data_IF_172869919388
#
_entry.id   IF_172869919388
#
_cell.length_a   1.000
_cell.length_b   1.000
_cell.length_c   1.000
_cell.angle_alpha   90.00
_cell.angle_beta   90.00
_cell.angle_gamma   90.00
#
_symmetry.space_group_name_H-M   'P 1'
#
loop_
_entity.id
_entity.type
_entity.pdbx_description
1 polymer ?
#
# COMPACT_ATOMS: atom_id res chain seq x y z
N UNK A 1 28.85 -16.94 4.18
CA UNK A 1 27.33 -16.95 4.54
C UNK A 1 26.67 -18.36 4.52
N UNK A 2 26.92 -19.07 3.13
CA UNK A 2 26.17 -20.33 3.45
C UNK A 2 26.55 -21.28 4.23
N UNK A 3 28.24 -21.67 4.56
CA UNK A 3 28.68 -21.91 5.93
C UNK A 3 28.34 -21.66 6.93
N UNK A 4 27.96 -20.56 7.38
CA UNK A 4 27.44 -20.67 8.73
C UNK A 4 26.06 -21.08 8.45
N UNK A 5 25.07 -21.15 7.66
CA UNK A 5 23.56 -21.64 7.91
C UNK A 5 23.96 -23.18 7.92
N UNK A 6 24.86 -23.84 7.36
CA UNK A 6 25.08 -25.20 7.56
C UNK A 6 25.54 -25.56 9.05
N UNK A 7 26.33 -24.76 9.61
CA UNK A 7 27.20 -25.01 11.27
C UNK A 7 25.94 -24.97 11.85
N UNK A 8 24.75 -24.37 11.85
CA UNK A 8 23.80 -23.80 12.77
C UNK A 8 22.68 -24.78 12.84
N UNK A 9 22.45 -25.04 11.33
CA UNK A 9 21.67 -26.32 11.65
C UNK A 9 22.50 -27.78 11.70
N UNK A 10 23.56 -28.16 11.49
CA UNK A 10 23.78 -28.70 11.88
C UNK A 10 24.28 -28.84 13.75
N UNK A 11 24.07 -27.82 14.29
CA UNK A 11 23.86 -27.94 15.39
C UNK A 11 23.02 -27.95 16.07
N UNK A 12 21.32 -27.53 15.84
CA UNK A 12 20.45 -27.97 15.78
C UNK A 12 19.54 -29.15 16.18
N UNK A 13 20.87 -30.29 15.43
CA UNK A 13 20.15 -31.75 15.01
C UNK A 13 20.67 -32.18 16.48
N UNK A 14 21.78 -31.38 17.17
CA UNK A 14 22.77 -31.89 18.07
C UNK A 14 22.81 -31.48 19.48
N UNK A 15 22.27 -30.24 19.42
CA UNK A 15 21.57 -29.49 20.90
C UNK A 15 20.78 -28.30 19.87
N UNK A 16 19.32 -28.42 20.43
CA UNK A 16 18.40 -27.64 20.19
C UNK A 16 18.41 -26.59 21.20
N UNK A 17 19.22 -25.66 21.39
CA UNK A 17 18.81 -24.72 22.61
C UNK A 17 18.55 -23.14 21.70
N UNK A 18 17.81 -22.37 22.32
CA UNK A 18 17.48 -20.87 22.33
C UNK A 18 17.96 -19.98 21.72
N UNK A 19 19.52 -20.25 21.95
CA UNK A 19 20.52 -19.55 21.27
C UNK A 19 20.96 -19.49 20.14
N UNK A 20 21.42 -21.10 19.50
CA UNK A 20 21.62 -21.71 18.34
C UNK A 20 20.22 -21.09 17.36
N UNK A 21 19.13 -21.41 17.63
CA UNK A 21 17.80 -20.78 16.56
C UNK A 21 17.68 -19.70 16.97
N UNK A 22 18.58 -18.67 17.63
CA UNK A 22 18.16 -17.40 17.22
C UNK A 22 19.15 -16.82 16.54
N UNK A 23 20.57 -17.46 16.37
CA UNK A 23 21.65 -17.25 16.12
C UNK A 23 21.67 -17.81 14.14
N UNK A 24 20.83 -18.93 14.23
CA UNK A 24 20.12 -19.48 12.46
C UNK A 24 19.17 -19.02 12.36
N UNK A 25 17.98 -18.15 12.41
CA UNK A 25 17.38 -17.15 12.03
C UNK A 25 17.59 -15.94 11.91
N UNK A 26 19.01 -15.27 12.90
CA UNK A 26 19.97 -14.05 12.30
C UNK A 26 20.61 -14.40 11.22
N UNK A 27 21.40 -15.34 10.87
CA UNK A 27 22.00 -15.81 9.61
C UNK A 27 21.15 -16.08 8.70
N UNK A 28 19.79 -16.76 8.21
CA UNK A 28 19.06 -16.56 7.52
C UNK A 28 18.21 -14.94 7.09
N UNK A 29 18.03 -13.77 8.02
CA UNK A 29 17.67 -13.02 8.03
C UNK A 29 18.77 -11.90 7.36
N UNK A 30 19.90 -12.43 7.57
CA UNK A 30 20.92 -11.61 6.88
C UNK A 30 20.94 -12.25 5.53
N UNK A 31 20.99 -13.70 5.10
CA UNK A 31 20.95 -13.93 3.46
C UNK A 31 20.39 -13.09 3.04
N UNK A 32 19.23 -13.32 3.50
CA UNK A 32 18.04 -13.01 2.83
C UNK A 32 17.62 -11.38 2.34
N UNK A 33 18.46 -10.38 3.36
CA UNK A 33 18.75 -9.25 3.24
C UNK A 33 19.83 -8.61 2.24
N UNK A 34 20.40 -10.03 1.87
CA UNK A 34 21.65 -9.41 1.12
C UNK A 34 21.42 -9.92 -0.12
N UNK A 35 20.65 -10.69 -0.20
CA UNK A 35 19.96 -11.09 -1.77
C UNK A 35 18.85 -9.90 -2.17
N UNK A 36 18.25 -9.54 -1.53
CA UNK A 36 17.54 -8.55 -1.94
C UNK A 36 18.23 -7.60 -2.24
N UNK A 37 19.23 -6.82 -1.25
CA UNK A 37 20.01 -5.90 -1.73
C UNK A 37 20.82 -6.01 -2.68
N UNK A 38 21.59 -7.18 -3.32
CA UNK A 38 21.95 -7.73 -4.71
C UNK A 38 21.05 -7.59 -5.80
N UNK A 39 19.87 -7.66 -5.53
CA UNK A 39 18.46 -7.54 -6.63
C UNK A 39 18.37 -6.06 -7.06
N UNK A 40 18.53 -5.01 -6.14
CA UNK A 40 18.10 -3.67 -6.51
C UNK A 40 19.04 -2.97 -7.58
N UNK A 41 18.51 -2.51 -8.71
CA UNK A 41 18.81 -2.43 -9.76
C UNK A 41 17.79 -1.08 -10.61
N UNK A 42 18.58 0.19 -10.23
CA UNK A 42 17.42 1.21 -10.61
C UNK A 42 16.73 1.21 -12.27
N UNK A 43 17.71 1.07 -13.20
CA UNK A 43 18.00 1.02 -14.43
C UNK A 43 16.20 -0.10 -14.78
N UNK A 44 16.51 -1.41 -14.18
CA UNK A 44 15.99 -3.06 -14.66
C UNK A 44 14.39 -2.23 -13.84
N UNK A 45 14.14 -1.69 -12.75
CA UNK A 45 12.95 -0.64 -12.18
C UNK A 45 12.49 0.34 -13.26
N UNK A 46 13.11 1.12 -13.75
CA UNK A 46 12.50 1.90 -14.45
C UNK A 46 11.89 0.97 -16.27
N UNK A 47 12.62 0.22 -16.48
CA UNK A 47 11.87 -0.86 -17.64
C UNK A 47 11.14 -1.51 -16.73
N UNK A 48 11.27 -1.98 -15.96
CA UNK A 48 9.78 -2.53 -15.45
C UNK A 48 8.56 -1.75 -15.17
N UNK A 49 8.64 -0.45 -14.77
CA UNK A 49 8.13 0.44 -14.76
C UNK A 49 7.15 0.70 -15.99
N UNK A 50 8.25 0.93 -16.98
CA UNK A 50 7.61 0.83 -18.86
C UNK A 50 6.69 0.11 -19.06
N UNK A 51 7.66 -1.29 -18.67
CA UNK A 51 6.15 -2.56 -18.98
C UNK A 51 5.31 -2.11 -18.17
N UNK A 52 5.07 -1.55 -17.15
CA UNK A 52 3.83 -1.75 -16.18
C UNK A 52 2.73 -0.60 -16.62
N UNK A 53 3.21 0.27 -17.12
CA UNK A 53 2.64 1.45 -18.11
C UNK A 53 1.71 0.79 -19.29
N UNK A 54 2.21 0.39 -19.81
CA UNK A 54 2.82 -0.47 -21.75
C UNK A 54 1.24 -1.58 -21.09
N UNK A 55 1.53 -2.32 -20.21
CA UNK A 55 0.31 -3.33 -19.73
C UNK A 55 -1.01 -2.69 -18.89
N UNK A 56 -0.97 -1.67 -18.24
CA UNK A 56 -1.63 -0.99 -17.73
C UNK A 56 -2.42 -0.39 -19.00
N UNK A 57 -1.89 0.73 -19.37
CA UNK A 57 -2.71 1.28 -20.58
C UNK A 57 -3.20 0.19 -21.71
N UNK A 58 -2.99 -1.28 -21.83
CA UNK A 58 -3.53 -1.89 -22.53
C UNK A 58 -4.75 -3.00 -21.60
N UNK A 59 -4.91 -2.33 -20.68
CA UNK A 59 -6.02 -2.98 -19.66
C UNK A 59 -5.75 -4.55 -19.11
N UNK A 60 -4.18 -4.58 -19.14
CA UNK A 60 -3.69 -6.05 -18.57
C UNK A 60 -3.45 -5.87 -16.90
N UNK A 61 -4.52 -5.80 -16.52
CA UNK A 61 -4.20 -5.50 -14.82
C UNK A 61 -3.41 -6.14 -14.19
N UNK A 62 -3.40 -7.87 -14.19
CA UNK A 62 -2.26 -8.74 -13.44
C UNK A 62 -1.45 -8.68 -14.23
N UNK A 63 -0.88 -8.37 -15.50
CA UNK A 63 0.25 -8.38 -15.74
C UNK A 63 0.87 -7.05 -15.65
N UNK A 64 0.53 -5.96 -15.68
CA UNK A 64 0.83 -4.85 -14.93
C UNK A 64 1.30 -4.69 -12.83
N UNK A 65 0.47 -5.46 -12.50
CA UNK A 65 0.93 -5.81 -11.27
C UNK A 65 2.35 -6.87 -11.30
N UNK A 66 2.06 -7.66 -12.01
CA UNK A 66 3.32 -8.25 -12.04
C UNK A 66 4.55 -7.62 -11.79
N UNK A 67 4.74 -7.02 -13.28
CA UNK A 67 5.52 -5.54 -14.09
C UNK A 67 6.12 -4.61 -12.67
N UNK A 68 5.18 -3.54 -12.03
CA UNK A 68 5.34 -3.17 -10.68
C UNK A 68 5.58 -3.90 -9.20
N UNK A 69 5.16 -5.03 -9.12
CA UNK A 69 6.03 -5.83 -8.49
C UNK A 69 7.35 -6.22 -8.69
N UNK A 70 7.91 -6.49 -9.55
CA UNK A 70 9.25 -6.29 -10.40
C UNK A 70 9.78 -5.24 -9.68
N UNK A 71 9.26 -3.73 -10.57
CA UNK A 71 9.35 -2.63 -10.24
C UNK A 71 9.91 -2.24 -8.56
N UNK A 72 9.11 -3.06 -8.15
CA UNK A 72 9.08 -2.56 -6.31
C UNK A 72 10.51 -3.42 -5.97
N UNK A 73 10.70 -4.86 -6.42
CA UNK A 73 11.69 -5.55 -6.35
C UNK A 73 13.29 -4.85 -6.22
N UNK A 74 13.30 -4.19 -7.81
CA UNK A 74 14.44 -3.78 -8.40
C UNK A 74 14.96 -2.51 -7.47
N UNK A 75 13.64 -1.87 -6.63
CA UNK A 75 13.96 -0.14 -6.36
C UNK A 75 12.68 -0.11 -5.22
N UNK A 76 13.05 -1.00 -4.01
CA UNK A 76 12.13 -0.94 -2.99
C UNK A 76 12.18 0.39 -2.12
N UNK A 77 12.77 1.28 -2.23
CA UNK A 77 12.56 2.74 -1.68
C UNK A 77 11.83 3.49 -2.58
N UNK A 78 11.73 2.98 -3.49
CA UNK A 78 10.33 4.20 -4.51
C UNK A 78 9.56 4.27 -4.52
N UNK A 79 8.41 5.02 -3.95
CA UNK A 79 7.09 5.06 -3.68
C UNK A 79 6.48 4.12 -4.77
N UNK A 80 6.72 5.25 -6.31
CA UNK A 80 5.89 5.04 -7.42
C UNK A 80 5.85 3.54 -7.51
N UNK A 81 6.47 2.51 -7.19
CA UNK A 81 6.64 1.08 -7.68
C UNK A 81 4.84 0.71 -6.80
N UNK A 82 4.85 0.51 -5.83
CA UNK A 82 3.27 0.57 -4.14
C UNK A 82 2.90 1.11 -5.39
N UNK A 83 2.19 3.15 -5.55
CA UNK A 83 1.59 3.14 -5.58
C UNK A 83 0.89 2.96 -7.19
N UNK A 84 1.54 3.17 -8.64
CA UNK A 84 1.58 2.05 -9.89
C UNK A 84 0.51 0.95 -9.23
N UNK A 85 1.18 0.14 -8.87
CA UNK A 85 1.15 -1.72 -8.14
C UNK A 85 -0.69 -0.89 -7.81
N UNK A 86 -0.94 0.03 -6.90
CA UNK A 86 -2.17 -0.24 -5.86
C UNK A 86 -3.25 0.24 -7.17
N UNK A 87 -2.80 1.28 -8.30
CA UNK A 87 -4.05 1.48 -9.29
C UNK A 87 -4.35 0.33 -10.16
N UNK A 88 -3.48 -0.33 -10.33
CA UNK A 88 -3.77 -1.55 -11.08
C UNK A 88 -4.93 -2.49 -9.91
N UNK A 89 -4.51 -3.13 -8.72
CA UNK A 89 -5.43 -3.34 -7.70
C UNK A 89 -6.51 -2.49 -7.57
N UNK A 90 -6.81 -1.35 -7.35
CA UNK A 90 -8.09 -1.02 -7.51
C UNK A 90 -9.15 -1.35 -9.16
N UNK A 91 -8.52 -1.41 -10.47
CA UNK A 91 -9.21 -1.74 -11.49
C UNK A 91 -9.40 -3.42 -11.39
N UNK A 92 -8.47 -4.01 -10.45
CA UNK A 92 -9.25 -5.46 -10.14
C UNK A 92 -9.94 -5.73 -8.53
N UNK A 93 -10.70 -4.61 -8.23
CA UNK A 93 -11.14 -4.31 -7.08
C UNK A 93 -10.87 -4.99 -5.87
N UNK A 94 -9.66 -5.08 -6.06
CA UNK A 94 -8.97 -5.58 -4.60
C UNK A 94 -8.35 -4.60 -3.63
N UNK A 95 -9.75 -3.74 -3.22
CA UNK A 95 -9.50 -2.64 -2.54
C UNK A 95 -8.26 -2.59 -1.18
N UNK A 96 -8.40 -3.69 -0.38
CA UNK A 96 -7.35 -3.82 0.70
C UNK A 96 -6.15 -3.93 0.45
N UNK A 97 -5.79 -4.83 -0.76
CA UNK A 97 -4.30 -4.47 -1.34
C UNK A 97 -3.87 -3.30 -1.79
N UNK A 98 -4.79 -2.68 -2.38
CA UNK A 98 -4.16 -1.33 -2.84
C UNK A 98 -4.24 -0.23 -1.92
N UNK A 99 -5.24 -0.66 -0.61
CA UNK A 99 -5.10 0.40 0.60
C UNK A 99 -3.47 0.29 0.86
N UNK A 100 -2.77 -1.14 1.31
CA UNK A 100 -1.75 -1.55 2.00
C UNK A 100 -0.70 -1.37 0.57
N UNK A 101 -0.72 -0.76 -0.24
CA UNK A 101 0.29 -0.64 -1.06
C UNK A 101 0.39 0.99 -1.21
N UNK A 102 -0.79 1.61 -1.17
CA UNK A 102 -1.06 3.09 -0.74
C UNK A 102 -0.16 3.17 0.53
N UNK A 103 -0.19 2.52 1.61
CA UNK A 103 0.40 2.65 3.02
C UNK A 103 1.92 2.80 2.92
N UNK A 104 2.37 1.46 2.00
CA UNK A 104 3.85 1.23 1.99
C UNK A 104 4.72 2.58 0.98
N UNK A 105 3.22 2.92 0.29
CA UNK A 105 4.00 4.33 -0.94
C UNK A 105 4.18 5.24 0.23
N UNK A 106 3.31 6.10 1.19
CA UNK A 106 3.10 6.81 2.09
C UNK A 106 4.28 6.73 3.11
N UNK A 107 4.92 5.58 3.43
CA UNK A 107 5.41 5.13 4.34
C UNK A 107 7.14 5.73 3.69
N UNK A 108 7.62 5.14 2.65
CA UNK A 108 8.47 5.59 1.88
C UNK A 108 9.04 6.77 1.36
N UNK A 109 7.81 7.67 1.04
CA UNK A 109 7.46 9.09 1.43
C UNK A 109 6.06 9.89 1.61
N UNK A 110 6.16 10.15 2.89
CA UNK A 110 5.14 11.09 3.37
C UNK A 110 4.32 12.52 2.07
N UNK A 111 5.04 12.76 1.49
CA UNK A 111 4.65 13.67 0.76
C UNK A 111 4.21 13.35 -0.87
N UNK A 112 4.12 11.96 -1.32
CA UNK A 112 3.87 11.30 -2.18
C UNK A 112 2.45 11.57 -2.40
N UNK A 113 1.73 12.43 -3.01
CA UNK A 113 0.29 12.84 -3.02
C UNK A 113 -0.72 11.90 -3.78
N UNK A 114 -0.05 11.21 -4.49
CA UNK A 114 -0.83 10.17 -5.31
C UNK A 114 -1.19 9.17 -4.84
N UNK A 115 0.00 8.61 -4.20
CA UNK A 115 -0.70 7.65 -2.64
C UNK A 115 -2.07 7.57 -1.97
N UNK A 116 -2.21 8.86 -1.75
CA UNK A 116 -3.30 9.38 -0.52
C UNK A 116 -4.22 9.78 -1.66
N UNK A 117 -4.13 9.80 -2.49
CA UNK A 117 -5.79 10.03 -3.93
C UNK A 117 -5.78 8.89 -4.14
N UNK A 118 -4.81 7.95 -4.51
CA UNK A 118 -5.51 6.03 -4.68
C UNK A 118 -6.33 5.59 -3.54
N UNK A 119 -5.30 6.04 -2.12
CA UNK A 119 -6.01 5.54 -1.00
C UNK A 119 -7.36 5.81 -0.77
N UNK A 120 -7.47 7.08 -0.79
CA UNK A 120 -8.68 7.92 -1.04
C UNK A 120 -10.12 6.99 -2.15
N UNK A 121 -9.40 7.18 -3.40
CA UNK A 121 -10.14 6.31 -4.17
C UNK A 121 -11.04 5.05 -3.90
N UNK A 122 -10.14 4.13 -2.87
CA UNK A 122 -10.31 2.90 -2.92
C UNK A 122 -10.98 2.63 -1.38
N UNK A 123 -11.41 3.99 -0.86
CA UNK A 123 -12.18 3.54 0.00
C UNK A 123 -13.69 4.35 -0.53
N UNK A 124 -13.19 5.43 -1.15
CA UNK A 124 -14.83 5.65 -2.16
C UNK A 124 -15.12 4.28 -2.73
N UNK A 125 -14.64 3.80 -3.06
CA UNK A 125 -15.54 2.50 -4.12
C UNK A 125 -15.95 1.38 -2.93
N UNK A 126 -15.03 1.56 -1.76
CA UNK A 126 -16.13 0.84 -0.93
C UNK A 126 -17.17 1.12 -0.14
N UNK A 127 -17.01 2.01 -0.18
CA UNK A 127 -18.30 2.72 0.32
C UNK A 127 -17.89 3.37 1.84
N UNK A 128 -16.35 4.04 1.89
CA UNK A 128 -16.06 4.17 3.44
C UNK A 128 -15.52 5.73 3.35
N UNK A 129 -16.62 6.55 2.91
CA UNK A 129 -16.70 7.86 2.75
C UNK A 129 -15.87 8.28 3.51
N UNK A 130 -16.50 8.68 4.93
CA UNK A 130 -15.38 9.35 6.13
C UNK A 130 -13.67 8.61 6.00
N UNK A 131 -13.43 7.23 6.13
CA UNK A 131 -11.84 7.36 5.71
C UNK A 131 -11.65 7.86 4.88
N UNK A 132 -12.29 8.53 3.40
CA UNK A 132 -11.78 8.71 1.90
C UNK A 132 -11.86 10.31 2.15
N UNK A 133 -12.65 10.96 3.17
CA UNK A 133 -12.78 12.21 3.28
C UNK A 133 -11.10 12.22 4.79
N UNK A 134 -10.83 11.19 5.51
CA UNK A 134 -9.61 11.49 6.37
C UNK A 134 -8.26 11.66 5.65
N UNK A 135 -8.13 10.55 4.62
CA UNK A 135 -7.78 11.04 3.62
C UNK A 135 -6.98 11.69 2.85
N UNK A 136 -8.40 12.45 2.42
CA UNK A 136 -8.21 13.82 1.38
C UNK A 136 -7.34 14.58 2.72
N UNK A 137 -8.11 14.91 3.79
CA UNK A 137 -7.58 15.78 5.01
C UNK A 137 -5.98 15.61 5.43
N UNK A 138 -5.44 14.23 5.66
CA UNK A 138 -3.87 13.76 5.63
C UNK A 138 -3.36 14.59 4.73
N UNK A 139 -3.74 14.17 3.37
CA UNK A 139 -2.89 14.35 1.91
C UNK A 139 -2.76 16.29 1.97
N UNK A 140 -4.03 16.97 2.02
CA UNK A 140 -3.70 18.53 2.77
C UNK A 140 -2.86 18.81 3.20
N UNK A 141 -2.31 18.25 4.42
CA UNK A 141 -1.01 18.54 5.42
C UNK A 141 0.02 18.29 5.23
N UNK A 142 0.11 17.37 3.86
CA UNK A 142 1.24 17.06 3.52
C UNK A 142 1.86 17.70 1.91
N UNK A 143 0.56 18.41 1.44
CA UNK A 143 0.62 19.37 0.16
C UNK A 143 1.49 20.98 0.48
N UNK A 144 2.70 20.50 0.35
CA UNK A 144 3.22 21.81 1.11
C UNK A 144 3.05 22.83 -0.41
N UNK A 145 3.06 22.85 -1.40
CA UNK A 145 2.74 23.45 -2.50
C UNK A 145 1.16 23.84 -3.44
N UNK A 146 0.34 23.19 -2.36
CA UNK A 146 -0.80 23.36 -2.76
C UNK A 146 -1.19 22.53 -4.44
N UNK A 147 -0.38 22.23 -5.05
CA UNK A 147 -0.40 21.26 -6.44
C UNK A 147 -1.44 20.59 -6.47
N UNK A 148 -1.66 19.57 -5.59
CA UNK A 148 -3.11 18.75 -5.77
C UNK A 148 -3.96 19.07 -4.92
N UNK A 149 -4.10 20.53 -4.56
CA UNK A 149 -5.31 21.07 -3.35
C UNK A 149 -6.57 20.45 -4.26
N UNK A 150 -6.75 20.90 -5.30
CA UNK A 150 -8.08 20.79 -5.89
C UNK A 150 -8.58 19.50 -6.30
N UNK A 151 -7.42 18.87 -6.49
CA UNK A 151 -8.02 17.31 -6.83
C UNK A 151 -8.39 16.53 -5.60
N UNK A 152 -7.66 17.16 -4.47
CA UNK A 152 -7.93 16.61 -2.96
C UNK A 152 -9.68 17.01 -2.63
N UNK A 153 -9.54 18.18 -3.03
CA UNK A 153 -10.88 18.57 -2.32
C UNK A 153 -12.37 18.50 -3.31
N UNK A 154 -11.89 17.91 -4.48
CA UNK A 154 -13.00 17.27 -5.45
C UNK A 154 -13.29 16.00 -5.03
N UNK A 155 -12.15 15.31 -4.47
CA UNK A 155 -12.54 13.69 -4.10
C UNK A 155 -12.74 13.97 -2.86
N UNK A 156 -12.72 14.85 -1.91
CA UNK A 156 -13.62 14.90 -0.54
C UNK A 156 -14.41 15.88 -0.95
N UNK A 157 -15.03 16.64 -1.46
CA UNK A 157 -16.49 17.19 -1.95
C UNK A 157 -17.27 15.59 -2.39
N UNK A 158 -16.93 14.27 -3.40
CA UNK A 158 -17.31 14.29 -3.65
C UNK A 158 -18.09 12.29 -3.06
N UNK A 159 -17.06 12.77 -1.61
CA UNK A 159 -17.00 11.70 -0.35
C UNK A 159 -18.44 12.23 0.57
N UNK A 160 -18.35 13.30 0.84
CA UNK A 160 -19.19 14.35 1.74
C UNK A 160 -20.56 14.00 1.45
N UNK A 161 -20.39 13.96 -0.95
CA UNK A 161 -22.08 14.50 -0.98
C UNK A 161 -22.31 12.67 -1.66
N UNK A 162 -21.42 11.54 -1.11
CA UNK A 162 -22.05 10.39 -1.37
C UNK A 162 -22.69 9.89 0.10
N UNK A 163 -22.15 10.74 1.01
CA UNK A 163 -22.27 10.09 2.72
C UNK A 163 -23.89 11.16 2.88
N UNK A 164 -23.74 12.37 2.34
CA UNK A 164 -25.18 12.48 2.57
C UNK A 164 -26.11 11.77 2.18
N UNK A 165 -26.07 11.70 0.75
CA UNK A 165 -27.24 11.29 -0.04
C UNK A 165 -27.27 9.64 0.90
N UNK A 166 -26.26 8.98 0.70
CA UNK A 166 -26.58 7.16 1.42
C UNK A 166 -27.03 7.22 2.63
N UNK A 167 -27.20 8.83 3.47
CA UNK A 167 -28.13 9.26 4.75
C UNK A 167 -29.44 9.64 4.58
N UNK A 168 -29.60 10.20 3.24
CA UNK A 168 -31.05 10.68 3.17
C UNK A 168 -32.18 9.55 2.98
N UNK A 169 -31.55 8.29 2.67
CA UNK A 169 -32.33 6.89 2.47
C UNK A 169 -32.42 5.99 4.15
N UNK A 170 -31.61 6.56 5.22
CA UNK A 170 -31.87 5.81 6.18
C UNK A 170 -32.84 6.24 6.99
N UNK A 171 -33.65 4.85 7.67
CA UNK A 171 -34.52 4.92 8.44
C UNK A 171 -33.90 5.51 9.99
N UNK A 172 -35.36 5.82 10.81
CA UNK A 172 -34.58 6.50 12.21
C UNK A 172 -34.05 5.11 12.78
N UNK A 173 -34.38 4.17 13.02
CA UNK A 173 -33.88 2.72 13.51
C UNK A 173 -32.27 2.34 12.82
N UNK A 174 -31.79 2.91 11.53
CA UNK A 174 -30.58 2.30 10.98
C UNK A 174 -29.76 3.88 11.21
N UNK A 175 -29.97 5.06 11.65
CA UNK A 175 -29.73 6.08 11.60
C UNK A 175 -28.86 5.97 13.03
N UNK A 176 -29.78 5.13 14.57
CA UNK A 176 -29.79 5.18 15.77
C UNK A 176 -28.66 4.23 15.51
N UNK A 177 -28.69 3.03 14.65
CA UNK A 177 -27.79 1.87 15.04
C UNK A 177 -26.27 2.26 14.70
N UNK A 178 -26.38 3.43 13.77
CA UNK A 178 -24.95 3.83 13.15
C UNK A 178 -24.55 4.43 13.95
N UNK A 179 -25.23 5.52 15.03
CA UNK A 179 -24.43 6.46 16.04
C UNK A 179 -24.41 5.64 17.04
N UNK A 180 -24.76 4.72 17.56
CA UNK A 180 -24.21 3.95 18.87
C UNK A 180 -23.23 2.89 18.14
N UNK A 181 -22.83 2.57 17.27
CA UNK A 181 -21.65 2.22 16.85
C UNK A 181 -20.72 3.50 16.64
N UNK A 182 -20.73 4.18 16.49
CA UNK A 182 -19.43 5.35 16.61
C UNK A 182 -18.94 5.37 17.64
N UNK A 183 -17.73 5.00 17.56
CA UNK A 183 -16.58 5.52 18.62
C UNK A 183 -16.32 6.78 19.18
N UNK A 184 -16.74 7.97 18.30
CA UNK A 184 -16.82 9.47 18.63
C UNK A 184 -17.91 9.65 19.51
N UNK A 185 -19.08 9.48 19.63
CA UNK A 185 -20.06 9.23 20.29
C UNK A 185 -20.42 8.36 21.59
N UNK A 186 -19.44 7.29 21.60
CA UNK A 186 -19.71 6.36 22.95
C UNK A 186 -18.22 7.02 23.51
#
# INVERSE_FOLDING_TARGET
>A
MPRAIENYQKSLTEHRTPDVLSKLRAAEKAKITAEKNAYVDPEKAEEARELGSQRFKAADWPGAVEAYSEMIKRAPEDPRGYSNRAACFIKLLSFPSAIQDCDEAIKKDPKFIKAYLRKAQAYYAMREYSKCVEVCEEAMVHDENGANTRELEQQQQKAMQAQYSAREGETEEQTMERISKDPEVS
#
